data_IF_539847888206
#
_entry.id   IF_539847888206
#
_cell.length_a   1.000
_cell.length_b   1.000
_cell.length_c   1.000
_cell.angle_alpha   90.00
_cell.angle_beta   90.00
_cell.angle_gamma   90.00
#
_symmetry.space_group_name_H-M   'P 1'
#
loop_
_entity.id
_entity.type
_entity.pdbx_description
1 polymer ?
#
# COMPACT_ATOMS: atom_id res chain seq x y z
N UNK A 1 -5.17 8.53 -4.79
CA UNK A 1 -5.52 7.37 -5.68
C UNK A 1 -4.69 7.30 -6.12
N UNK A 2 -4.33 7.76 -7.72
CA UNK A 2 -3.14 7.49 -8.33
C UNK A 2 -1.68 6.90 -7.42
N UNK A 3 -1.59 7.66 -6.74
CA UNK A 3 -0.05 7.16 -6.10
C UNK A 3 -0.45 5.93 -4.79
N UNK A 4 -1.93 5.80 -4.44
CA UNK A 4 -1.94 4.37 -3.93
C UNK A 4 -1.97 2.75 -4.77
N UNK A 5 -2.66 3.49 -6.32
CA UNK A 5 -2.55 2.67 -7.00
C UNK A 5 -0.85 2.19 -7.45
N UNK A 6 0.11 3.37 -7.89
CA UNK A 6 1.38 3.01 -8.08
C UNK A 6 1.85 2.46 -6.83
N UNK A 7 1.52 2.30 -5.47
CA UNK A 7 2.19 2.02 -4.59
C UNK A 7 1.92 0.43 -4.45
N UNK A 8 1.02 0.08 -5.10
CA UNK A 8 0.61 -1.26 -5.21
C UNK A 8 1.25 -2.31 -6.09
N UNK A 9 1.39 -1.37 -7.40
CA UNK A 9 1.54 -1.91 -8.73
C UNK A 9 3.32 -2.01 -8.26
N UNK A 10 3.86 -1.31 -7.50
CA UNK A 10 5.28 -1.42 -7.46
C UNK A 10 5.94 -2.20 -5.70
N UNK A 11 4.31 -2.52 -5.02
CA UNK A 11 4.96 -2.98 -4.05
C UNK A 11 6.34 -2.40 -3.28
N UNK A 12 6.45 -1.36 -2.56
CA UNK A 12 7.31 -0.95 -2.49
C UNK A 12 9.22 -1.49 -3.12
N UNK A 13 9.09 -2.26 -4.57
CA UNK A 13 9.73 -2.95 -5.48
C UNK A 13 9.90 -4.29 -6.01
N UNK A 14 8.09 -4.51 -5.26
CA UNK A 14 8.03 -6.23 -5.02
C UNK A 14 7.06 -6.66 -6.08
N UNK A 15 6.22 -5.55 -6.87
CA UNK A 15 4.92 -5.67 -7.96
C UNK A 15 4.26 -6.82 -6.94
N UNK A 16 3.09 -7.40 -7.85
CA UNK A 16 1.85 -8.57 -7.39
C UNK A 16 3.20 -9.98 -7.66
N UNK A 17 3.74 -10.17 -8.16
CA UNK A 17 4.86 -11.41 -8.28
C UNK A 17 5.08 -11.18 -6.68
N UNK A 18 5.79 -10.48 -5.65
CA UNK A 18 5.57 -10.93 -4.11
C UNK A 18 4.61 -11.79 -3.58
N UNK A 19 3.01 -11.21 -4.13
CA UNK A 19 1.36 -11.82 -3.61
C UNK A 19 1.46 -13.67 -4.05
N UNK A 20 2.01 -13.87 -5.42
CA UNK A 20 2.25 -15.15 -6.01
C UNK A 20 4.14 -16.02 -4.74
N UNK A 21 4.44 -15.22 -4.67
CA UNK A 21 5.58 -16.01 -3.83
C UNK A 21 5.49 -16.08 -2.37
N UNK A 22 4.61 -15.18 -1.60
CA UNK A 22 4.30 -15.83 -0.30
C UNK A 22 3.06 -16.70 -0.92
N UNK A 23 2.34 -16.57 -2.14
CA UNK A 23 1.10 -17.59 -1.88
C UNK A 23 1.93 -18.95 -2.33
N UNK A 24 2.73 -19.47 -3.27
CA UNK A 24 3.73 -20.36 -3.38
C UNK A 24 4.22 -20.79 -2.29
N UNK A 25 4.29 -19.98 -1.35
CA UNK A 25 5.28 -20.44 0.08
C UNK A 25 4.69 -20.87 1.04
N UNK A 26 3.47 -20.35 0.90
CA UNK A 26 2.54 -21.57 2.09
C UNK A 26 1.84 -22.77 1.32
N UNK A 27 1.89 -22.88 -0.33
CA UNK A 27 1.80 -24.02 -0.88
C UNK A 27 2.82 -24.97 -0.20
N UNK A 28 3.68 -24.59 -0.21
CA UNK A 28 5.04 -25.39 -0.21
C UNK A 28 5.91 -25.99 1.30
N UNK A 29 5.15 -25.06 2.48
CA UNK A 29 4.66 -25.64 3.51
C UNK A 29 4.00 -26.41 3.92
N UNK A 30 2.99 -26.97 2.83
CA UNK A 30 1.89 -27.83 3.54
C UNK A 30 2.79 -29.46 3.72
N UNK A 31 3.63 -29.21 2.23
CA UNK A 31 4.63 -30.64 2.20
C UNK A 31 5.66 -30.76 3.31
N UNK A 32 6.09 -29.43 4.05
CA UNK A 32 6.81 -29.70 5.03
C UNK A 32 6.08 -30.06 6.26
N UNK A 33 4.47 -29.47 6.65
CA UNK A 33 3.78 -30.15 7.77
C UNK A 33 3.86 -31.21 7.58
N UNK A 34 3.33 -31.89 6.33
CA UNK A 34 2.82 -33.01 6.38
C UNK A 34 4.00 -34.31 6.69
N UNK A 35 5.01 -33.92 6.26
CA UNK A 35 6.38 -34.48 6.33
C UNK A 35 6.54 -34.93 8.16
N UNK A 36 6.96 -33.47 8.09
CA UNK A 36 7.05 -33.40 9.74
C UNK A 36 6.17 -34.08 11.09
N UNK A 37 4.81 -33.76 10.73
CA UNK A 37 3.65 -34.26 11.57
C UNK A 37 3.75 -35.77 11.67
N UNK A 38 4.14 -36.13 10.30
CA UNK A 38 4.56 -37.66 9.98
C UNK A 38 5.61 -37.96 10.99
N UNK A 39 6.81 -37.71 11.23
CA UNK A 39 7.32 -37.78 11.43
C UNK A 39 6.90 -37.53 13.19
N UNK A 40 6.50 -36.64 13.51
CA UNK A 40 6.36 -36.57 15.38
C UNK A 40 5.25 -37.16 15.70
N UNK A 41 4.57 -37.75 14.60
CA UNK A 41 3.44 -38.57 15.05
C UNK A 41 4.13 -40.10 15.37
N UNK A 42 4.89 -40.35 14.51
CA UNK A 42 5.65 -41.81 14.93
C UNK A 42 5.99 -41.76 16.34
N UNK A 43 6.82 -40.37 16.75
CA UNK A 43 7.22 -40.99 18.56
C UNK A 43 5.87 -40.83 19.33
N UNK A 44 5.35 -40.09 19.24
CA UNK A 44 4.27 -39.59 20.70
C UNK A 44 2.90 -38.81 19.23
N UNK A 45 1.89 -39.31 19.59
CA UNK A 45 0.49 -38.39 19.69
C UNK A 45 0.08 -37.62 20.45
N UNK A 46 1.01 -37.45 21.92
CA UNK A 46 0.19 -36.78 23.06
C UNK A 46 1.42 -35.48 22.93
N UNK A 47 2.76 -35.75 22.29
CA UNK A 47 3.51 -34.86 22.29
C UNK A 47 3.68 -33.92 21.16
N UNK A 48 2.81 -34.53 19.60
CA UNK A 48 2.59 -33.86 18.40
C UNK A 48 1.19 -33.33 18.94
N UNK A 49 0.13 -33.29 19.91
CA UNK A 49 -0.43 -32.59 20.36
C UNK A 49 -0.74 -31.32 20.97
N UNK A 50 0.61 -31.31 22.21
CA UNK A 50 1.39 -30.22 22.97
C UNK A 50 1.50 -29.30 21.79
N UNK A 51 2.70 -29.59 20.83
CA UNK A 51 3.47 -28.79 19.70
C UNK A 51 2.36 -28.00 18.94
N UNK A 52 1.16 -28.85 18.69
CA UNK A 52 0.29 -27.83 17.78
C UNK A 52 -0.41 -27.19 18.43
N UNK A 53 -0.37 -27.30 19.79
CA UNK A 53 -1.48 -26.58 20.71
C UNK A 53 -0.21 -25.33 20.80
N UNK A 54 0.70 -25.59 21.25
CA UNK A 54 1.66 -23.96 21.55
C UNK A 54 1.87 -23.69 20.50
N UNK A 55 1.79 -23.96 19.32
CA UNK A 55 2.01 -23.43 18.24
C UNK A 55 0.90 -22.75 17.83
N UNK A 56 -0.81 -23.21 18.20
CA UNK A 56 -1.53 -22.60 18.30
C UNK A 56 -1.77 -21.10 18.52
N UNK A 57 -1.58 -21.51 19.79
CA UNK A 57 -1.68 -20.23 20.93
C UNK A 57 -0.55 -19.12 20.59
N UNK A 58 0.92 -19.34 19.94
CA UNK A 58 1.66 -18.23 19.17
C UNK A 58 0.95 -17.98 18.24
N UNK A 59 0.82 -18.61 17.07
CA UNK A 59 -0.47 -18.04 15.93
C UNK A 59 -1.35 -16.79 16.38
N UNK A 60 -2.01 -17.15 17.14
CA UNK A 60 -3.05 -16.38 17.19
C UNK A 60 -2.56 -15.16 18.14
N UNK A 61 -1.38 -15.37 18.88
CA UNK A 61 -0.71 -14.53 19.82
C UNK A 61 -0.26 -13.03 18.45
N UNK A 62 0.87 -13.70 18.05
CA UNK A 62 1.09 -13.04 16.70
C UNK A 62 0.00 -12.65 15.44
N UNK A 63 -1.24 -13.23 15.34
CA UNK A 63 -2.55 -12.88 14.21
C UNK A 63 -2.78 -11.38 15.13
N UNK A 64 -2.95 -11.02 16.18
CA UNK A 64 -3.91 -9.66 17.05
C UNK A 64 -2.73 -9.31 17.01
N UNK A 65 -1.53 -9.26 17.11
CA UNK A 65 -0.17 -8.03 16.92
C UNK A 65 -0.24 -7.74 15.84
N UNK A 66 -0.06 -8.62 14.28
CA UNK A 66 -0.12 -8.09 13.01
C UNK A 66 -0.75 -7.04 12.91
N UNK A 67 -2.45 -7.45 12.99
CA UNK A 67 -3.35 -6.22 12.63
C UNK A 67 -3.09 -5.40 13.69
N UNK A 68 -2.94 -5.18 15.18
CA UNK A 68 -2.31 -3.98 15.93
C UNK A 68 -1.26 -3.17 15.21
N UNK A 69 -0.58 -3.99 14.38
CA UNK A 69 0.78 -3.18 13.69
C UNK A 69 0.22 -2.49 12.69
N UNK A 70 -0.84 -3.63 11.89
CA UNK A 70 -1.04 -2.90 10.29
C UNK A 70 -2.29 -1.72 10.43
N UNK A 71 -2.85 -1.59 11.42
CA UNK A 71 -3.75 -0.08 11.98
C UNK A 71 -2.74 1.02 12.51
N UNK A 72 -1.57 0.45 13.15
CA UNK A 72 -0.53 1.95 13.37
C UNK A 72 0.39 2.22 12.31
N UNK A 73 0.48 1.26 10.75
CA UNK A 73 1.31 1.51 9.50
C UNK A 73 0.05 2.39 8.85
N UNK A 74 -1.64 2.21 8.88
CA UNK A 74 -2.33 3.25 8.34
C UNK A 74 -2.64 4.69 9.18
N UNK A 75 -2.20 4.83 10.67
CA UNK A 75 -1.91 6.42 11.16
C UNK A 75 -0.52 6.76 10.59
N UNK A 76 0.33 6.28 10.71
CA UNK A 76 1.61 6.35 10.37
C UNK A 76 1.81 6.85 8.51
N UNK A 77 1.01 6.53 7.97
CA UNK A 77 0.74 6.62 6.52
C UNK A 77 0.46 8.20 5.82
N UNK A 78 -0.32 9.05 6.59
CA UNK A 78 -0.11 10.27 6.41
C UNK A 78 1.18 11.32 7.00
N UNK A 79 1.09 10.70 7.70
CA UNK A 79 2.78 11.67 8.54
C UNK A 79 3.72 11.93 7.42
N UNK A 80 4.39 9.98 7.25
CA UNK A 80 5.03 9.80 6.21
C UNK A 80 5.16 10.47 4.66
N UNK A 81 3.93 10.94 4.11
CA UNK A 81 3.62 11.52 2.85
C UNK A 81 3.58 12.68 3.35
N UNK A 82 3.76 13.77 4.12
CA UNK A 82 4.27 15.16 5.20
C UNK A 82 5.42 15.43 4.79
N UNK A 83 6.18 13.97 5.86
CA UNK A 83 7.86 14.60 5.53
C UNK A 83 8.18 14.36 3.83
N UNK A 84 7.45 13.51 3.20
CA UNK A 84 8.23 13.00 2.13
C UNK A 84 8.23 14.59 1.30
N UNK A 85 6.78 14.91 1.24
CA UNK A 85 6.71 16.46 0.49
C UNK A 85 7.92 17.38 0.93
N UNK A 86 7.87 17.50 2.12
CA UNK A 86 9.07 18.22 2.67
C UNK A 86 10.10 18.16 2.45
N UNK A 87 10.52 16.73 2.79
CA UNK A 87 12.21 16.20 2.29
C UNK A 87 12.43 16.54 0.68
N UNK A 88 11.10 16.70 0.18
CA UNK A 88 11.22 17.05 -1.74
C UNK A 88 11.41 18.27 -1.98
N UNK A 89 10.31 19.19 -1.06
CA UNK A 89 10.66 20.26 -1.48
C UNK A 89 11.55 21.00 -1.50
N UNK A 90 12.30 21.06 0.04
CA UNK A 90 13.67 21.65 0.48
C UNK A 90 15.02 21.67 -0.29
N UNK A 91 15.41 20.34 -0.97
CA UNK A 91 16.31 20.15 -1.76
C UNK A 91 16.24 20.61 -3.25
N UNK A 92 14.87 20.94 -3.62
CA UNK A 92 14.30 21.65 -4.74
C UNK A 92 14.47 23.06 -5.31
N UNK A 93 15.44 22.74 -6.93
CA UNK A 93 15.76 23.99 -6.75
C UNK A 93 14.57 25.48 -7.46
N UNK A 94 13.26 24.31 -7.81
CA UNK A 94 12.04 25.25 -8.04
C UNK A 94 11.49 26.22 -7.03
N UNK A 95 11.70 25.74 -5.87
CA UNK A 95 11.40 26.07 -4.56
C UNK A 95 12.34 27.06 -4.04
N UNK A 96 13.34 27.27 -4.16
CA UNK A 96 14.65 27.96 -3.89
C UNK A 96 14.52 28.96 -3.65
N UNK A 97 14.66 29.90 -4.37
CA UNK A 97 14.11 31.41 -4.73
C UNK A 97 12.64 32.00 -3.84
N UNK A 98 12.14 31.37 -3.75
CA UNK A 98 10.61 31.40 -3.11
C UNK A 98 11.05 31.44 -1.66
N UNK A 99 11.76 30.10 -1.04
CA UNK A 99 12.14 30.35 0.52
C UNK A 99 12.80 31.34 0.73
N UNK A 100 13.76 31.52 -0.05
CA UNK A 100 14.70 32.78 0.37
C UNK A 100 14.54 34.01 0.05
N UNK A 101 13.52 35.03 -0.57
CA UNK A 101 12.89 35.90 -0.36
C UNK A 101 12.37 35.95 0.56
N UNK A 102 11.06 35.21 1.21
CA UNK A 102 10.21 34.97 1.52
C UNK A 102 10.99 34.98 3.08
N UNK A 103 12.45 34.33 3.62
CA UNK A 103 13.08 34.28 4.88
C UNK A 103 12.21 32.49 5.69
N UNK A 104 11.81 31.84 4.47
CA UNK A 104 11.17 30.81 5.08
C UNK A 104 11.73 29.63 5.88
N UNK A 105 13.04 29.71 5.92
CA UNK A 105 13.37 28.54 6.07
C UNK A 105 13.31 28.17 7.55
N UNK A 106 13.33 29.04 8.62
CA UNK A 106 13.08 28.76 9.93
C UNK A 106 11.64 27.71 9.98
N UNK A 107 10.74 28.48 9.70
CA UNK A 107 9.49 27.79 9.41
C UNK A 107 9.39 26.45 8.87
N UNK A 108 10.06 26.25 7.68
CA UNK A 108 10.29 24.86 7.13
C UNK A 108 10.90 23.92 7.98
N UNK A 109 11.94 24.17 8.90
CA UNK A 109 13.24 23.59 9.60
C UNK A 109 12.51 23.01 11.05
N UNK A 110 11.24 23.87 11.61
CA UNK A 110 10.28 23.70 12.52
C UNK A 110 9.21 22.84 12.19
N UNK A 111 8.53 23.12 11.02
CA UNK A 111 8.20 21.63 10.06
C UNK A 111 8.16 20.84 10.10
N UNK A 112 9.33 20.88 9.69
CA UNK A 112 10.02 19.30 9.28
C UNK A 112 10.54 18.38 10.76
N UNK A 113 11.14 19.08 11.88
CA UNK A 113 11.61 18.85 12.70
C UNK A 113 10.30 18.24 13.72
N UNK A 114 8.98 18.82 13.83
CA UNK A 114 7.76 18.58 14.27
C UNK A 114 7.72 17.15 13.48
N UNK A 115 7.53 17.39 12.37
CA UNK A 115 7.11 15.58 11.72
C UNK A 115 7.90 14.57 11.88
N UNK A 116 9.14 15.24 11.53
CA UNK A 116 10.68 14.18 12.23
C UNK A 116 9.80 13.30 13.56
N UNK A 117 9.99 14.59 14.21
CA UNK A 117 9.60 13.95 16.18
C UNK A 117 8.16 13.30 16.31
N UNK A 118 7.14 14.13 15.38
CA UNK A 118 5.84 13.15 15.75
C UNK A 118 6.44 11.39 15.01
N UNK A 119 6.74 11.37 13.88
CA UNK A 119 7.20 10.20 13.46
C UNK A 119 7.67 9.27 14.06
N UNK A 120 9.17 9.96 14.65
CA UNK A 120 10.04 8.90 16.05
C UNK A 120 9.09 8.72 17.36
N UNK A 121 8.04 9.00 17.76
CA UNK A 121 7.13 8.56 18.81
C UNK A 121 6.40 7.65 18.20
N UNK A 122 6.00 7.48 16.64
CA UNK A 122 5.37 6.51 16.04
C UNK A 122 5.99 5.59 15.95
N UNK A 123 7.20 5.42 15.27
CA UNK A 123 8.51 4.60 15.49
C UNK A 123 9.00 3.99 16.69
N UNK A 124 9.01 4.80 18.14
CA UNK A 124 9.12 3.94 19.28
C UNK A 124 8.14 3.26 19.07
N UNK A 125 6.20 3.58 19.54
CA UNK A 125 5.77 3.04 19.90
C UNK A 125 5.41 1.18 19.59
N UNK A 126 5.50 1.45 17.99
CA UNK A 126 5.73 0.36 16.94
C UNK A 126 6.49 -0.45 17.48
N UNK A 127 7.77 -0.18 17.66
CA UNK A 127 9.03 -0.87 18.14
C UNK A 127 9.08 -1.15 19.68
N UNK A 128 8.25 -0.75 20.51
CA UNK A 128 8.13 -1.70 21.64
C UNK A 128 6.88 -2.40 21.48
N UNK A 129 5.80 -2.30 20.78
CA UNK A 129 5.24 -3.44 20.80
C UNK A 129 5.38 -4.92 19.67
N UNK A 130 5.96 -4.40 18.72
CA UNK A 130 7.00 -5.24 18.16
C UNK A 130 8.15 -6.08 19.01
N UNK A 131 8.64 -5.38 19.94
CA UNK A 131 10.11 -5.97 21.00
C UNK A 131 9.29 -7.10 21.79
N UNK A 132 7.99 -6.73 22.14
CA UNK A 132 7.50 -7.03 23.20
C UNK A 132 6.78 -8.42 22.91
N UNK A 133 6.23 -8.19 21.10
CA UNK A 133 5.71 -9.17 20.85
C UNK A 133 6.51 -10.71 20.16
N UNK A 134 8.10 -10.10 19.92
CA UNK A 134 8.98 -10.67 19.99
C UNK A 134 9.92 -11.78 21.10
N UNK A 135 9.62 -10.89 22.25
CA UNK A 135 9.77 -11.40 23.96
C UNK A 135 8.76 -12.55 24.38
N UNK A 136 7.73 -12.43 23.91
CA UNK A 136 6.55 -13.34 24.01
C UNK A 136 7.00 -14.88 22.78
N UNK A 137 7.53 -14.01 21.69
CA UNK A 137 7.70 -15.56 20.88
C UNK A 137 8.80 -16.54 21.30
N UNK A 138 9.75 -15.44 21.40
CA UNK A 138 11.19 -16.47 22.12
C UNK A 138 11.20 -16.85 23.61
N UNK A 139 10.19 -16.56 24.58
CA UNK A 139 9.47 -16.98 26.06
C UNK A 139 8.67 -18.39 25.67
N UNK A 140 7.77 -18.37 24.55
CA UNK A 140 6.91 -19.45 23.85
C UNK A 140 7.81 -20.67 23.42
N UNK A 141 8.87 -19.98 22.50
CA UNK A 141 10.13 -21.00 21.78
C UNK A 141 10.81 -21.57 22.54
N UNK A 142 11.27 -21.05 23.74
CA UNK A 142 12.18 -21.30 24.73
C UNK A 142 11.86 -22.56 25.95
N UNK A 143 10.29 -22.51 26.39
CA UNK A 143 9.54 -23.21 27.01
C UNK A 143 9.62 -24.36 26.02
N UNK A 144 9.03 -24.32 24.90
CA UNK A 144 8.59 -25.38 23.62
C UNK A 144 10.13 -26.55 23.66
N UNK A 145 11.05 -25.66 23.53
CA UNK A 145 12.37 -26.52 23.18
C UNK A 145 13.00 -27.00 24.59
N UNK A 146 12.65 -26.85 26.14
CA UNK A 146 12.72 -26.90 26.94
C UNK A 146 11.76 -28.32 27.43
N UNK A 147 10.70 -28.55 27.10
CA UNK A 147 9.40 -29.64 27.06
C UNK A 147 9.95 -30.76 26.45
N UNK A 148 10.01 -30.37 24.81
CA UNK A 148 10.74 -31.35 24.20
C UNK A 148 12.42 -31.85 24.47
N UNK A 149 13.15 -31.51 24.51
CA UNK A 149 14.41 -32.06 25.11
C UNK A 149 14.38 -32.59 26.52
N UNK A 150 13.40 -32.29 27.03
CA UNK A 150 13.15 -32.93 28.46
C UNK A 150 12.49 -34.55 28.52
N UNK A 151 11.55 -34.60 27.43
CA UNK A 151 11.05 -35.43 26.85
C UNK A 151 11.70 -36.34 26.10
N UNK A 152 12.50 -35.80 25.32
CA UNK A 152 13.06 -36.72 24.21
C UNK A 152 14.27 -37.34 24.84
N UNK A 153 15.24 -36.70 26.09
CA UNK A 153 15.91 -36.77 26.68
C UNK A 153 15.70 -38.39 27.72
N UNK A 154 14.48 -38.20 28.26
CA UNK A 154 13.54 -39.24 29.27
C UNK A 154 13.61 -40.39 28.14
N UNK A 155 13.31 -40.34 26.79
CA UNK A 155 12.64 -41.40 25.96
C UNK A 155 14.21 -42.38 25.80
N UNK A 156 15.19 -41.45 25.51
CA UNK A 156 16.62 -41.96 25.52
C UNK A 156 17.17 -42.78 26.49
N UNK A 157 17.09 -42.10 27.47
CA UNK A 157 17.32 -42.93 28.73
C UNK A 157 16.80 -44.42 29.53
N UNK A 158 15.29 -44.30 28.47
CA UNK A 158 14.48 -45.43 29.05
C UNK A 158 15.55 -46.51 27.71
N UNK A 159 15.50 -45.62 26.56
CA UNK A 159 16.37 -46.66 25.54
C UNK A 159 15.07 -47.00 24.50
N UNK A 160 13.79 -46.28 24.51
CA UNK A 160 13.00 -46.03 23.46
C UNK A 160 13.12 -45.48 22.10
N UNK A 161 14.00 -44.76 22.08
CA UNK A 161 14.39 -44.22 20.90
C UNK A 161 16.37 -43.74 20.86
N UNK A 162 16.52 -43.91 19.31
CA UNK A 162 18.21 -44.28 19.32
C UNK A 162 18.68 -41.96 19.60
N UNK A 163 20.06 -42.05 19.78
CA UNK A 163 20.69 -40.58 19.49
C UNK A 163 20.56 -40.36 17.89
N UNK A 164 20.01 -40.91 17.14
CA UNK A 164 19.56 -40.63 16.10
C UNK A 164 18.25 -40.32 15.63
N UNK A 165 17.25 -40.99 16.20
CA UNK A 165 15.94 -40.17 16.37
C UNK A 165 15.82 -38.84 17.33
N UNK A 166 16.37 -38.89 18.02
CA UNK A 166 16.73 -37.91 18.78
C UNK A 166 16.70 -36.35 18.30
N UNK A 167 18.02 -36.60 17.22
CA UNK A 167 18.25 -35.59 16.51
C UNK A 167 17.74 -35.41 15.21
N UNK A 168 16.49 -36.27 14.94
CA UNK A 168 15.73 -36.09 13.49
C UNK A 168 14.58 -35.45 14.41
N UNK A 169 14.44 -35.88 15.30
CA UNK A 169 12.70 -35.18 15.84
C UNK A 169 13.23 -33.60 16.49
N UNK A 170 14.45 -33.52 16.97
CA UNK A 170 14.70 -32.54 17.26
C UNK A 170 14.77 -31.04 16.04
N UNK A 171 15.41 -31.62 15.29
CA UNK A 171 15.40 -30.78 13.93
C UNK A 171 13.77 -30.53 13.29
N UNK A 172 12.92 -31.42 13.07
CA UNK A 172 11.99 -31.87 12.96
C UNK A 172 10.73 -30.57 14.03
N UNK A 173 10.89 -30.76 14.56
CA UNK A 173 10.53 -29.49 15.72
C UNK A 173 10.65 -28.19 15.21
N UNK A 174 12.18 -27.93 15.08
CA UNK A 174 12.73 -26.71 14.72
C UNK A 174 11.90 -26.34 13.46
N UNK A 175 12.30 -27.22 12.13
CA UNK A 175 11.85 -26.80 11.12
C UNK A 175 10.05 -26.64 10.92
N UNK A 176 9.57 -27.33 11.43
CA UNK A 176 7.88 -27.16 12.41
C UNK A 176 7.74 -26.00 12.25
N UNK A 177 8.33 -25.67 13.60
CA UNK A 177 8.31 -23.78 14.16
C UNK A 177 8.60 -22.70 13.56
N UNK A 178 10.06 -23.17 12.72
CA UNK A 178 10.08 -21.85 11.43
C UNK A 178 9.42 -21.68 10.62
N UNK A 179 8.75 -22.93 9.74
CA UNK A 179 7.24 -23.21 8.76
C UNK A 179 5.99 -22.70 9.37
N UNK A 180 6.09 -22.53 10.35
CA UNK A 180 4.74 -21.78 10.97
C UNK A 180 5.27 -20.31 10.84
N UNK A 181 6.23 -20.07 11.34
CA UNK A 181 6.41 -18.26 11.61
C UNK A 181 6.53 -18.34 10.12
N UNK A 182 6.74 -18.59 9.04
CA UNK A 182 6.65 -18.49 7.65
C UNK A 182 5.42 -18.44 7.03
N UNK A 183 5.06 -18.91 6.97
CA UNK A 183 2.94 -19.21 7.12
C UNK A 183 2.59 -18.20 7.75
N UNK A 184 2.68 -17.67 8.75
CA UNK A 184 2.16 -16.61 9.46
C UNK A 184 2.60 -15.35 8.83
N UNK A 185 3.89 -15.26 8.49
CA UNK A 185 4.50 -13.72 7.49
C UNK A 185 3.88 -13.90 6.12
N UNK A 186 3.62 -14.91 5.24
CA UNK A 186 3.45 -14.73 4.15
C UNK A 186 1.72 -14.31 4.12
N UNK A 187 0.65 -14.69 4.93
CA UNK A 187 -0.48 -14.82 5.02
C UNK A 187 -0.79 -13.19 5.40
N UNK A 188 0.69 -12.58 6.59
CA UNK A 188 -0.07 -11.06 7.26
C UNK A 188 0.55 -10.37 5.93
N UNK A 189 1.74 -10.54 5.15
CA UNK A 189 2.15 -9.90 3.73
C UNK A 189 1.02 -9.99 2.96
N UNK A 190 -0.13 -11.17 2.36
CA UNK A 190 -0.62 -11.04 1.75
C UNK A 190 -1.53 -10.34 1.84
N UNK A 191 -2.13 -10.32 3.50
CA UNK A 191 -3.19 -9.54 3.91
C UNK A 191 -3.06 -7.91 3.42
N UNK A 192 -2.01 -7.19 3.47
CA UNK A 192 -1.14 -5.78 3.57
C UNK A 192 -1.61 -5.58 2.83
N UNK A 193 -0.98 -6.28 0.87
CA UNK A 193 -1.57 -6.36 -0.17
C UNK A 193 -2.90 -6.00 -0.78
N UNK A 194 -3.70 -6.92 -0.28
CA UNK A 194 -5.32 -7.36 -0.10
C UNK A 194 -5.84 -5.81 0.40
N UNK A 195 -5.42 -5.09 1.17
CA UNK A 195 -5.97 -3.42 1.47
C UNK A 195 -5.80 -2.65 -0.04
N UNK A 196 -4.54 -2.87 -0.62
CA UNK A 196 -4.03 -1.65 -1.79
C UNK A 196 -4.85 -2.25 -3.53
N UNK A 197 -4.76 -3.81 -3.41
CA UNK A 197 -5.96 -4.20 -4.57
C UNK A 197 -6.90 -3.39 -4.49
N UNK A 198 -7.67 -3.14 -3.96
CA UNK A 198 -8.65 -2.58 -4.06
C UNK A 198 -9.19 -1.13 -4.43
N UNK A 199 -7.83 -0.21 -3.74
CA UNK A 199 -7.33 0.66 -4.67
C UNK A 199 -6.89 0.75 -6.21
N UNK A 200 -6.47 -0.19 -6.69
CA UNK A 200 -5.79 -0.23 -8.39
C UNK A 200 -6.91 -0.44 -9.07
N UNK A 201 -7.53 -1.57 -7.90
CA UNK A 201 -9.22 -2.46 -9.13
C UNK A 201 -10.12 -0.83 -9.40
N UNK A 202 -10.19 -0.17 -8.46
CA UNK A 202 -10.84 1.28 -8.61
C UNK A 202 -10.17 2.03 -9.46
N UNK A 203 -9.14 2.00 -9.37
CA UNK A 203 -8.37 3.08 -10.62
C UNK A 203 -8.50 2.31 -12.27
N UNK A 204 -8.32 1.37 -11.79
CA UNK A 204 -8.61 0.77 -13.85
C UNK A 204 -9.93 0.55 -13.81
N UNK A 205 -11.12 0.73 -13.09
CA UNK A 205 -12.05 0.64 -13.21
C UNK A 205 -12.63 1.85 -13.16
N UNK A 206 -11.66 3.17 -13.39
CA UNK A 206 -12.21 4.39 -13.23
C UNK A 206 -13.12 4.52 -14.70
N UNK A 207 -14.28 5.01 -14.64
CA UNK A 207 -14.64 5.53 -15.88
C UNK A 207 -13.88 6.19 -17.17
N UNK A 208 -13.20 5.42 -18.03
CA UNK A 208 -12.85 6.41 -18.64
C UNK A 208 -14.10 7.30 -19.69
N UNK A 209 -13.73 8.85 -19.66
CA UNK A 209 -14.21 9.30 -20.24
C UNK A 209 -13.44 9.14 -22.27
N UNK A 210 -14.03 8.44 -22.19
CA UNK A 210 -14.07 7.31 -23.52
C UNK A 210 -15.28 7.88 -23.91
N UNK A 211 -15.23 8.90 -24.81
CA UNK A 211 -15.76 9.97 -25.81
C UNK A 211 -16.30 8.67 -27.01
N UNK A 212 -17.56 8.67 -26.86
CA UNK A 212 -18.25 7.46 -28.09
C UNK A 212 -17.94 8.57 -29.33
N UNK A 213 -17.19 8.04 -29.71
CA UNK A 213 -17.01 8.58 -30.88
C UNK A 213 -18.21 7.46 -32.19
N UNK A 214 -19.66 8.09 -31.80
CA UNK A 214 -20.59 7.62 -32.51
C UNK A 214 -20.67 7.90 -34.11
N UNK A 215 -20.27 8.94 -34.74
CA UNK A 215 -19.37 8.66 -36.00
C UNK A 215 -17.85 8.54 -36.10
N UNK A 216 -17.01 8.47 -36.65
CA UNK A 216 -15.90 8.31 -37.09
C UNK A 216 -15.95 9.69 -38.21
N UNK A 217 -16.10 10.56 -37.93
CA UNK A 217 -16.37 11.78 -39.21
C UNK A 217 -14.65 12.33 -39.48
N UNK A 218 -14.20 12.12 -41.04
CA UNK A 218 -13.25 13.03 -40.87
C UNK A 218 -12.84 14.09 -40.68
N UNK A 219 -11.59 14.53 -39.94
CA UNK A 219 -11.53 16.02 -39.90
C UNK A 219 -11.44 16.72 -41.27
N UNK A 220 -12.47 17.86 -40.84
CA UNK A 220 -12.96 18.51 -42.27
C UNK A 220 -11.57 18.98 -42.63
N UNK A 221 -11.06 19.39 -44.18
CA UNK A 221 -9.53 19.91 -45.03
C UNK A 221 -9.87 21.34 -44.17
N UNK A 222 -10.79 22.08 -44.11
CA UNK A 222 -10.91 23.37 -43.84
C UNK A 222 -12.33 23.38 -42.57
N UNK A 223 -12.40 24.33 -42.01
CA UNK A 223 -13.36 24.76 -40.76
C UNK A 223 -13.43 26.41 -41.20
N UNK A 224 -15.20 25.72 -41.82
CA UNK A 224 -15.84 27.00 -42.43
C UNK A 224 -16.19 28.17 -40.99
N UNK A 225 -16.91 27.57 -40.06
CA UNK A 225 -17.14 28.08 -38.84
C UNK A 225 -16.96 27.19 -36.94
N UNK A 226 -17.11 27.97 -36.30
CA UNK A 226 -17.11 27.71 -35.01
C UNK A 226 -17.94 28.69 -34.21
N UNK A 227 -18.99 27.93 -33.66
CA UNK A 227 -20.22 28.62 -33.14
C UNK A 227 -20.14 27.75 -31.73
N UNK A 228 -20.50 29.21 -30.70
CA UNK A 228 -20.94 28.82 -29.27
C UNK A 228 -22.41 29.28 -29.37
N UNK A 229 -22.95 28.27 -28.91
CA UNK A 229 -24.56 28.85 -28.97
C UNK A 229 -24.87 28.47 -27.63
N UNK A 230 -25.66 29.51 -26.60
CA UNK A 230 -25.87 29.61 -25.22
C UNK A 230 -25.13 28.53 -24.31
N UNK A 231 -23.95 28.93 -24.72
CA UNK A 231 -22.63 28.29 -23.97
C UNK A 231 -22.26 28.45 -22.69
N UNK A 232 -22.60 27.70 -21.07
CA UNK A 232 -22.11 27.88 -20.25
C UNK A 232 -21.51 26.89 -19.55
N UNK A 233 -20.02 27.62 -18.73
CA UNK A 233 -19.27 26.40 -18.30
C UNK A 233 -18.73 27.10 -16.88
N UNK A 234 -18.75 26.52 -16.07
CA UNK A 234 -18.59 25.94 -14.86
C UNK A 234 -17.41 24.85 -14.31
N UNK A 235 -16.10 25.16 -13.88
CA UNK A 235 -15.12 24.13 -12.94
C UNK A 235 -15.88 22.98 -12.20
N UNK A 236 -15.63 21.42 -12.14
CA UNK A 236 -15.80 21.34 -10.87
C UNK A 236 -15.80 21.38 -9.61
N UNK A 237 -16.40 21.77 -9.35
CA UNK A 237 -16.47 22.33 -7.45
C UNK A 237 -16.61 23.39 -7.27
N UNK A 238 -16.45 24.31 -8.38
CA UNK A 238 -16.68 25.71 -8.52
C UNK A 238 -18.21 26.23 -8.07
N UNK A 239 -18.57 27.06 -7.14
CA UNK A 239 -19.71 27.62 -7.66
C UNK A 239 -20.10 28.55 -8.44
N UNK A 240 -19.10 29.35 -8.97
CA UNK A 240 -19.21 30.07 -9.48
C UNK A 240 -18.91 30.33 -11.48
N UNK A 241 -19.71 30.36 -12.43
CA UNK A 241 -19.58 30.48 -14.10
C UNK A 241 -18.24 31.36 -13.79
N UNK A 242 -16.90 29.88 -15.20
CA UNK A 242 -16.61 30.90 -16.01
C UNK A 242 -16.31 31.32 -16.99
N UNK A 243 -17.65 30.92 -17.93
CA UNK A 243 -18.58 31.67 -18.48
C UNK A 243 -19.60 31.34 -18.87
N UNK A 244 -20.70 31.95 -19.07
CA UNK A 244 -22.59 32.08 -18.91
C UNK A 244 -22.92 32.79 -20.61
N UNK A 245 -23.60 31.89 -20.70
CA UNK A 245 -24.34 32.64 -21.81
C UNK A 245 -23.63 32.96 -22.88
N UNK A 246 -22.61 32.06 -23.48
CA UNK A 246 -22.15 32.61 -24.28
C UNK A 246 -22.24 32.40 -25.58
N UNK A 247 -22.55 33.39 -26.80
CA UNK A 247 -23.23 33.53 -27.84
C UNK A 247 -22.49 34.00 -28.63
N UNK A 248 -21.47 32.91 -29.79
CA UNK A 248 -20.36 33.91 -30.81
C UNK A 248 -20.33 32.70 -31.68
N UNK A 249 -20.15 33.50 -33.21
CA UNK A 249 -19.69 33.11 -34.55
C UNK A 249 -18.45 33.65 -34.50
N UNK A 250 -17.46 32.34 -35.16
CA UNK A 250 -16.11 32.70 -36.07
C UNK A 250 -16.31 32.27 -37.12
N UNK A 251 -15.98 32.67 -38.27
CA UNK A 251 -15.84 32.59 -40.04
C UNK A 251 -14.39 31.74 -39.68
N UNK A 252 -14.28 30.64 -40.19
CA UNK A 252 -12.87 30.40 -40.87
C UNK A 252 -11.93 31.57 -41.72
N UNK A 253 -10.76 31.01 -41.27
CA UNK A 253 -9.46 32.02 -41.72
C UNK A 253 -9.60 33.64 -41.27
N UNK A 254 -10.38 33.99 -39.71
CA UNK A 254 -9.97 34.58 -39.17
C UNK A 254 -9.25 35.18 -38.34
N UNK A 255 -8.80 36.52 -37.95
CA UNK A 255 -7.81 36.58 -37.03
C UNK A 255 -8.76 37.44 -35.43
N UNK A 256 -9.35 36.28 -34.83
CA UNK A 256 -10.08 36.77 -33.27
C UNK A 256 -9.38 37.24 -32.04
N UNK A 257 -9.44 38.34 -31.47
CA UNK A 257 -8.26 38.94 -30.29
C UNK A 257 -9.80 38.81 -29.02
N UNK A 258 -8.93 37.85 -28.28
CA UNK A 258 -9.84 37.82 -26.95
C UNK A 258 -9.21 39.03 -26.24
N UNK A 259 -9.97 39.56 -25.89
CA UNK A 259 -9.40 40.23 -24.53
C UNK A 259 -10.28 40.88 -23.52
N UNK A 260 -10.24 41.49 -21.96
CA UNK A 260 -10.70 41.41 -21.38
C UNK A 260 -9.94 41.60 -20.13
N UNK A 261 -10.37 41.36 -18.94
CA UNK A 261 -9.78 41.72 -17.46
C UNK A 261 -8.68 39.90 -17.11
N UNK A 262 -8.03 40.22 -16.03
CA UNK A 262 -7.50 38.81 -15.49
C UNK A 262 -8.79 37.86 -14.62
N UNK A 263 -9.11 36.74 -15.35
CA UNK A 263 -9.78 36.24 -14.28
C UNK A 263 -11.19 36.27 -15.56
N UNK A 264 -10.98 36.75 -16.84
CA UNK A 264 -12.54 37.24 -16.97
C UNK A 264 -12.99 35.60 -18.03
N UNK A 265 -12.44 34.47 -18.03
CA UNK A 265 -12.64 33.50 -18.22
C UNK A 265 -12.15 32.94 -19.38
N UNK A 266 -11.09 34.17 -20.19
CA UNK A 266 -10.54 34.18 -21.43
C UNK A 266 -9.75 32.53 -22.10
N UNK A 267 -9.14 32.28 -20.86
CA UNK A 267 -8.52 30.83 -21.07
C UNK A 267 -9.22 29.37 -21.26
N UNK A 268 -10.15 29.89 -20.57
CA UNK A 268 -10.88 28.63 -20.08
C UNK A 268 -11.74 28.62 -21.50
N UNK A 269 -12.20 29.97 -21.70
CA UNK A 269 -13.25 29.82 -23.49
C UNK A 269 -12.34 28.58 -24.42
N UNK A 270 -10.72 29.28 -24.47
CA UNK A 270 -9.95 28.61 -25.51
C UNK A 270 -9.41 27.50 -25.15
N UNK A 271 -10.06 26.84 -23.76
CA UNK A 271 -9.79 25.14 -23.60
C UNK A 271 -10.91 24.57 -23.98
N UNK A 272 -12.06 25.25 -23.92
CA UNK A 272 -13.45 24.45 -24.86
C UNK A 272 -13.88 24.53 -25.83
N UNK A 273 -12.95 25.15 -26.84
CA UNK A 273 -12.46 25.33 -28.45
C UNK A 273 -11.83 24.06 -28.65
N UNK A 274 -10.69 23.95 -27.57
CA UNK A 274 -10.00 22.78 -27.59
C UNK A 274 -10.53 21.14 -27.11
N UNK A 275 -11.97 21.61 -26.70
CA UNK A 275 -12.59 20.59 -26.10
C UNK A 275 -12.06 20.09 -24.94
N UNK A 276 -10.86 20.59 -24.12
CA UNK A 276 -10.40 20.13 -23.27
C UNK A 276 -10.93 20.43 -22.12
N UNK A 277 -12.11 20.83 -21.95
CA UNK A 277 -13.30 20.53 -20.94
C UNK A 277 -14.91 20.61 -21.91
N UNK A 278 -15.90 19.90 -21.67
CA UNK A 278 -17.02 19.74 -21.96
C UNK A 278 -17.74 20.73 -21.24
N UNK A 279 -18.85 22.20 -21.88
CA UNK A 279 -19.38 22.61 -21.15
C UNK A 279 -20.29 22.53 -20.35
N UNK A 280 -21.13 23.03 -19.70
CA UNK A 280 -21.98 22.76 -18.44
C UNK A 280 -23.37 23.06 -19.08
N UNK A 281 -23.77 23.61 -20.14
CA UNK A 281 -24.67 23.40 -20.84
C UNK A 281 -24.33 24.55 -21.91
N UNK A 282 -25.22 24.33 -23.48
CA UNK A 282 -25.09 24.75 -24.78
C UNK A 282 -23.76 23.56 -25.58
#
# INVERSE_FOLDING_TARGET
MKQNAEKFLYANGQGFSFVLDQSMNIIGKVIIFATVIGIIASLNVLVLFLFLLLAGINSLAQMNLKKTYANLELEKNPKERRLSYLSNLFPNPLFEKEIRINGARVLFFDHLRNCTFELWRFYKKQMHLMNGSKCLLYLTDFLQRIISYSYMIYEVSIGAISIANFTMYVNAISTFTGSMNEVIDSINDIRQYSIYFESVEHYLNLPAKTYEVTKNIPLPQRIDSIEFEDVSFKYPESKKYALKHINCKFIGQEKISIAGENGAGKSTFIKLICRLYEPTSG
#
